data_IF_934590989114
#
_entry.id   IF_934590989114
#
_cell.length_a   1.000
_cell.length_b   1.000
_cell.length_c   1.000
_cell.angle_alpha   90.00
_cell.angle_beta   90.00
_cell.angle_gamma   90.00
#
_symmetry.space_group_name_H-M   'P 1'
#
loop_
_entity.id
_entity.type
_entity.pdbx_description
1 polymer ?
#
# COMPACT_ATOMS: atom_id res chain seq x y z
N UNK A 1 -41.47 53.64 -18.27
CA UNK A 1 -41.20 52.91 -19.71
C UNK A 1 -39.81 53.63 -19.54
N UNK A 2 -38.93 53.07 -19.72
CA UNK A 2 -37.75 53.03 -20.79
C UNK A 2 -36.66 54.26 -21.16
N UNK A 3 -35.62 53.74 -21.28
CA UNK A 3 -34.73 53.00 -22.32
C UNK A 3 -33.51 53.26 -21.76
N UNK A 4 -32.52 52.38 -21.70
CA UNK A 4 -31.44 51.37 -22.81
C UNK A 4 -30.68 52.48 -23.33
N UNK A 5 -29.61 53.26 -23.25
CA UNK A 5 -28.53 51.86 -23.22
C UNK A 5 -26.91 52.69 -23.09
N UNK A 6 -25.88 51.66 -22.87
CA UNK A 6 -24.17 51.99 -23.16
C UNK A 6 -23.58 53.01 -22.41
N UNK A 7 -22.29 52.91 -21.76
CA UNK A 7 -21.32 51.62 -21.68
C UNK A 7 -20.43 52.15 -21.03
N UNK A 8 -19.66 50.35 -20.71
CA UNK A 8 -18.07 51.14 -20.19
C UNK A 8 -18.08 51.22 -18.40
N UNK A 9 -17.67 49.72 -17.66
CA UNK A 9 -16.99 50.06 -16.15
C UNK A 9 -16.88 48.79 -15.96
N UNK A 10 -15.82 47.94 -16.08
CA UNK A 10 -14.95 46.81 -15.81
C UNK A 10 -14.92 46.49 -14.04
N UNK A 11 -15.19 45.21 -13.74
CA UNK A 11 -14.41 43.98 -13.00
C UNK A 11 -15.23 43.87 -11.87
N UNK A 12 -15.27 43.11 -11.23
CA UNK A 12 -14.49 41.41 -11.48
C UNK A 12 -15.49 40.28 -10.53
N UNK A 13 -15.64 39.47 -11.12
CA UNK A 13 -16.37 38.10 -10.37
C UNK A 13 -15.89 36.99 -10.21
N UNK A 14 -15.90 36.69 -8.62
CA UNK A 14 -14.56 35.80 -8.18
C UNK A 14 -13.95 35.01 -9.08
N UNK A 15 -13.16 34.55 -8.94
CA UNK A 15 -12.12 33.61 -9.43
C UNK A 15 -12.53 32.24 -8.34
N UNK A 16 -13.38 31.20 -8.46
CA UNK A 16 -13.24 29.88 -7.78
C UNK A 16 -11.66 29.29 -8.45
N UNK A 17 -10.48 29.14 -7.90
CA UNK A 17 -10.05 28.48 -7.72
C UNK A 17 -10.27 26.98 -7.39
N UNK A 18 -10.46 26.36 -8.10
CA UNK A 18 -10.64 24.70 -7.67
C UNK A 18 -8.76 24.66 -6.87
N UNK A 19 -9.41 23.81 -6.00
CA UNK A 19 -7.74 23.53 -5.11
C UNK A 19 -7.38 22.69 -5.65
N UNK A 20 -6.33 22.78 -6.58
CA UNK A 20 -5.58 21.63 -6.45
C UNK A 20 -4.84 20.75 -5.33
N UNK A 21 -5.23 19.24 -5.26
CA UNK A 21 -4.48 19.10 -4.20
C UNK A 21 -3.13 18.81 -4.26
N UNK A 22 -2.60 19.58 -3.20
CA UNK A 22 -1.23 20.25 -2.68
C UNK A 22 -0.45 18.88 -2.49
N UNK A 23 0.05 18.33 -3.70
CA UNK A 23 1.19 17.22 -3.69
C UNK A 23 2.49 17.40 -3.00
N UNK A 24 2.44 17.48 -1.91
CA UNK A 24 3.52 18.05 -0.78
C UNK A 24 3.65 16.87 0.04
N UNK A 25 5.01 16.36 -0.98
CA UNK A 25 5.96 15.11 -0.54
C UNK A 25 7.08 15.08 -1.40
N UNK A 26 8.28 15.22 -1.14
CA UNK A 26 9.66 15.42 -1.89
C UNK A 26 9.59 14.48 -3.25
N UNK A 27 10.08 14.56 -4.52
CA UNK A 27 10.12 14.05 -5.87
C UNK A 27 10.99 13.03 -5.57
N UNK A 28 11.56 13.62 -4.52
CA UNK A 28 13.71 12.56 -5.08
C UNK A 28 13.14 11.20 -4.17
N UNK A 29 11.82 11.19 -3.35
CA UNK A 29 11.81 9.87 -2.67
C UNK A 29 10.99 8.55 -3.15
N UNK A 30 10.01 9.29 -4.45
CA UNK A 30 9.29 8.62 -5.02
C UNK A 30 9.72 8.11 -5.99
N UNK A 31 11.29 8.16 -6.68
CA UNK A 31 11.83 7.33 -7.75
C UNK A 31 13.00 6.43 -6.93
N UNK A 32 12.97 6.33 -5.89
CA UNK A 32 13.69 5.44 -5.31
C UNK A 32 12.90 4.65 -4.49
N UNK A 33 11.77 4.69 -4.49
CA UNK A 33 10.41 3.52 -3.93
C UNK A 33 10.12 2.64 -5.12
N UNK A 34 10.16 2.91 -6.41
CA UNK A 34 10.11 1.97 -7.26
C UNK A 34 11.27 1.10 -7.74
N UNK A 35 12.32 1.63 -7.53
CA UNK A 35 13.56 0.41 -7.81
C UNK A 35 13.16 -0.54 -6.69
N UNK A 36 12.66 -0.36 -5.43
CA UNK A 36 11.86 -1.61 -4.96
C UNK A 36 11.42 -2.44 -5.09
N UNK A 37 10.13 -2.11 -5.76
CA UNK A 37 9.02 -2.88 -6.71
C UNK A 37 10.19 -3.68 -7.48
N UNK A 38 10.82 -3.64 -8.50
CA UNK A 38 11.41 -3.40 -9.52
C UNK A 38 12.46 -5.13 -8.63
N UNK A 39 13.18 -4.85 -7.40
CA UNK A 39 13.67 -5.37 -6.61
C UNK A 39 13.21 -7.27 -6.31
N UNK A 40 11.82 -6.56 -5.55
CA UNK A 40 11.32 -7.12 -5.01
C UNK A 40 10.49 -8.55 -6.22
N UNK A 41 10.17 -7.80 -7.43
CA UNK A 41 9.99 -8.55 -8.67
C UNK A 41 10.70 -9.07 -9.60
N UNK A 42 12.40 -9.04 -9.62
CA UNK A 42 13.26 -9.38 -10.43
C UNK A 42 13.76 -10.90 -10.89
N UNK A 43 13.22 -12.01 -9.65
CA UNK A 43 13.27 -13.18 -10.23
C UNK A 43 12.08 -14.09 -10.86
N UNK A 44 11.00 -13.40 -10.96
CA UNK A 44 9.64 -13.78 -11.30
C UNK A 44 9.00 -14.77 -10.68
N UNK A 45 9.51 -14.72 -9.35
CA UNK A 45 8.28 -16.12 -8.38
C UNK A 45 7.08 -14.99 -7.70
N UNK A 46 7.15 -13.29 -8.27
CA UNK A 46 5.96 -12.79 -7.54
C UNK A 46 5.07 -12.78 -8.27
N UNK A 47 3.97 -12.11 -7.82
CA UNK A 47 3.04 -11.41 -8.72
C UNK A 47 2.35 -9.65 -8.59
N UNK A 48 2.64 -9.61 -7.30
CA UNK A 48 2.68 -8.25 -6.53
C UNK A 48 3.64 -7.93 -6.01
N UNK A 49 3.55 -6.42 -5.17
CA UNK A 49 4.72 -5.87 -4.30
C UNK A 49 4.02 -4.67 -4.30
N UNK A 50 4.29 -3.89 -2.76
CA UNK A 50 3.62 -2.41 -2.49
C UNK A 50 4.71 -1.96 -1.76
N UNK A 51 5.07 -0.45 -1.58
CA UNK A 51 5.06 0.05 -0.53
C UNK A 51 4.23 1.16 0.14
N UNK A 52 4.10 0.88 1.37
CA UNK A 52 2.56 1.81 1.87
C UNK A 52 3.16 2.27 2.94
N UNK A 53 3.32 3.29 2.85
CA UNK A 53 3.80 4.56 4.31
C UNK A 53 2.21 4.00 5.12
N UNK A 54 2.25 3.95 6.57
CA UNK A 54 1.34 3.79 7.53
C UNK A 54 1.15 4.74 8.74
N UNK A 55 2.56 5.95 8.18
CA UNK A 55 2.25 6.97 9.90
C UNK A 55 1.73 8.17 8.80
N UNK A 56 1.09 8.72 10.03
CA UNK A 56 0.31 9.94 9.70
C UNK A 56 -1.12 9.72 8.98
N UNK A 57 -0.13 9.85 7.41
CA UNK A 57 -1.44 9.57 6.79
C UNK A 57 -1.21 8.10 5.67
N UNK A 58 -1.68 7.66 5.77
CA UNK A 58 -1.62 6.40 5.64
C UNK A 58 -1.51 5.95 3.75
N UNK A 59 -0.74 5.27 2.64
CA UNK A 59 -0.85 5.98 1.17
C UNK A 59 0.24 4.69 0.71
N UNK A 60 -0.37 4.20 -0.34
CA UNK A 60 0.83 3.82 -0.83
C UNK A 60 1.45 4.40 -2.01
N UNK A 61 3.29 4.31 -1.50
CA UNK A 61 3.83 5.36 -2.09
C UNK A 61 4.36 4.24 -3.51
N UNK A 62 4.66 2.76 -3.46
CA UNK A 62 4.46 2.50 -4.85
C UNK A 62 4.06 0.82 -5.06
N UNK A 63 3.23 0.30 -6.27
CA UNK A 63 3.20 -1.06 -6.26
C UNK A 63 3.51 -1.20 -7.47
N UNK A 64 3.15 -2.63 -8.00
CA UNK A 64 3.10 -2.79 -9.27
C UNK A 64 1.62 -2.84 -10.11
N UNK A 65 1.86 -1.85 -10.70
CA UNK A 65 0.50 -1.68 -11.71
C UNK A 65 -0.32 -2.74 -12.20
N UNK A 66 -1.85 -2.20 -12.37
CA UNK A 66 -2.74 -2.62 -12.36
C UNK A 66 -3.18 -3.88 -11.51
N UNK A 67 -2.15 -4.45 -10.50
CA UNK A 67 -2.81 -5.12 -9.28
C UNK A 67 -3.17 -5.12 -8.30
N UNK A 68 -3.38 -5.73 -7.15
CA UNK A 68 -4.15 -5.87 -6.22
C UNK A 68 -3.84 -4.72 -5.08
N UNK A 69 -2.28 -4.47 -4.95
CA UNK A 69 -1.71 -3.89 -4.05
C UNK A 69 -1.88 -2.60 -3.75
N UNK A 70 -2.11 -1.97 -5.37
CA UNK A 70 -2.18 -0.42 -5.29
C UNK A 70 -3.22 0.15 -5.12
N UNK A 71 -4.13 -0.71 -5.10
CA UNK A 71 -5.78 -0.41 -4.38
C UNK A 71 -6.16 -0.33 -2.85
N UNK A 72 -4.81 -0.56 -1.61
CA UNK A 72 -5.07 -0.69 -0.79
C UNK A 72 -5.17 0.80 -0.32
N UNK A 73 -6.57 0.62 1.01
CA UNK A 73 -7.14 2.09 1.28
C UNK A 73 -6.23 2.37 2.46
N UNK A 74 -6.35 3.56 3.18
CA UNK A 74 -5.57 3.71 4.25
C UNK A 74 -6.63 2.83 5.44
N UNK A 75 -7.62 2.50 5.68
CA UNK A 75 -8.29 1.62 6.26
C UNK A 75 -7.70 0.61 6.48
N UNK A 76 -7.29 0.07 5.81
CA UNK A 76 -6.95 -1.18 5.19
C UNK A 76 -5.25 -1.44 5.95
N UNK A 77 -4.54 -0.56 5.34
CA UNK A 77 -3.42 -0.24 6.22
C UNK A 77 -3.69 0.59 7.52
N UNK A 78 -4.64 0.91 8.57
CA UNK A 78 -4.57 1.22 9.56
C UNK A 78 -5.21 -0.47 10.37
N UNK A 79 -6.16 -1.22 9.92
CA UNK A 79 -6.02 -3.15 10.31
C UNK A 79 -4.93 -3.07 10.19
N UNK A 80 -3.97 -3.34 9.60
CA UNK A 80 -2.72 -4.20 9.77
C UNK A 80 -1.74 -3.53 10.27
N UNK A 81 -1.34 -2.28 11.59
CA UNK A 81 -0.67 -2.23 12.15
C UNK A 81 -1.53 -1.90 13.23
N UNK A 82 -3.27 -2.16 13.24
CA UNK A 82 -3.98 -2.18 14.92
C UNK A 82 -3.23 -2.77 15.99
N UNK A 83 -3.97 -2.44 17.02
CA UNK A 83 -3.90 -3.18 18.13
C UNK A 83 -4.57 -4.13 18.46
N UNK A 84 -5.78 -4.95 17.71
CA UNK A 84 -6.31 -6.26 18.15
C UNK A 84 -5.98 -6.88 16.54
N UNK A 85 -5.09 -7.76 17.21
CA UNK A 85 -4.88 -8.95 16.22
C UNK A 85 -5.35 -9.93 16.52
N UNK A 86 -6.40 -10.37 17.36
CA UNK A 86 -7.39 -11.74 17.76
C UNK A 86 -8.28 -11.60 16.78
N UNK A 87 -8.98 -10.89 16.19
CA UNK A 87 -10.00 -10.34 15.03
C UNK A 87 -9.73 -10.78 13.53
N UNK A 88 -8.08 -11.16 13.70
CA UNK A 88 -7.62 -11.47 11.81
C UNK A 88 -7.56 -13.04 12.08
N UNK A 89 -7.88 -13.56 13.05
CA UNK A 89 -7.79 -15.14 12.86
C UNK A 89 -9.34 -15.70 12.55
N UNK A 90 -10.29 -14.71 13.02
CA UNK A 90 -11.97 -15.16 13.07
C UNK A 90 -12.49 -14.35 11.73
N UNK A 91 -12.14 -13.12 11.77
CA UNK A 91 -12.48 -12.61 10.25
C UNK A 91 -12.21 -12.69 9.25
N UNK A 92 -10.27 -12.44 9.28
CA UNK A 92 -9.64 -11.81 8.26
C UNK A 92 -9.53 -10.77 8.09
N UNK A 93 -8.76 -10.34 6.77
CA UNK A 93 -8.47 -9.02 6.44
C UNK A 93 -8.78 -8.94 5.23
N UNK A 94 -8.96 -7.79 4.63
CA UNK A 94 -8.87 -7.00 3.26
C UNK A 94 -7.76 -6.46 2.96
N UNK A 95 -6.84 -6.56 1.63
CA UNK A 95 -5.78 -5.70 1.34
C UNK A 95 -6.33 -5.10 -0.58
N UNK A 96 -6.57 -4.33 -0.86
CA UNK A 96 -6.56 -3.65 -2.13
C UNK A 96 -8.42 -4.68 -2.24
N UNK A 97 -9.13 -4.73 -1.56
CA UNK A 97 -10.21 -5.59 -0.91
C UNK A 97 -10.12 -7.04 -1.43
N UNK A 98 -8.95 -7.57 -2.05
CA UNK A 98 -8.55 -8.98 -1.54
C UNK A 98 -8.84 -9.71 -0.56
N UNK A 99 -9.44 -10.74 -0.34
CA UNK A 99 -9.84 -11.48 1.41
C UNK A 99 -9.11 -12.22 1.49
N UNK A 100 -8.16 -12.03 2.66
CA UNK A 100 -7.30 -12.65 3.14
C UNK A 100 -7.25 -13.44 4.75
N UNK A 101 -6.74 -14.69 4.76
CA UNK A 101 -6.56 -14.62 6.41
C UNK A 101 -5.34 -14.84 6.56
N UNK A 102 -5.69 -15.03 7.85
CA UNK A 102 -3.96 -15.09 9.02
C UNK A 102 -3.34 -16.08 8.84
N UNK A 103 -2.26 -16.26 8.73
CA UNK A 103 -1.46 -17.82 8.59
C UNK A 103 -0.32 -17.60 10.10
N UNK A 104 0.35 -16.61 9.98
CA UNK A 104 1.34 -16.17 11.48
C UNK A 104 1.06 -14.70 11.61
N UNK A 105 1.19 -14.42 13.03
CA UNK A 105 1.15 -12.72 12.79
C UNK A 105 2.30 -12.81 14.19
N UNK A 106 3.52 -11.79 13.30
CA UNK A 106 4.96 -11.55 14.23
C UNK A 106 5.14 -9.89 13.66
N UNK A 107 3.90 -9.03 13.26
CA UNK A 107 4.11 -7.68 12.56
C UNK A 107 4.80 -6.58 13.44
N UNK A 108 4.42 -6.94 14.97
CA UNK A 108 4.53 -5.69 15.94
C UNK A 108 5.84 -6.47 16.97
N UNK A 109 6.13 -7.55 16.21
CA UNK A 109 7.51 -8.41 17.34
C UNK A 109 8.95 -7.80 16.76
N UNK A 110 9.34 -7.50 17.65
CA UNK A 110 11.24 -7.04 17.60
C UNK A 110 11.77 -8.36 17.36
N UNK A 111 12.77 -8.13 16.05
CA UNK A 111 13.37 -8.84 15.89
C UNK A 111 12.58 -9.65 14.12
N UNK A 112 11.68 -9.90 14.57
CA UNK A 112 10.87 -10.88 13.42
C UNK A 112 9.72 -10.11 12.57
N UNK A 113 8.99 -8.53 12.75
CA UNK A 113 8.21 -7.79 12.44
C UNK A 113 7.66 -8.18 10.84
N UNK A 114 6.98 -9.47 10.80
CA UNK A 114 6.30 -10.17 9.77
C UNK A 114 5.37 -10.77 10.07
N UNK A 115 4.16 -10.81 8.32
CA UNK A 115 2.84 -11.09 9.40
C UNK A 115 2.53 -11.82 7.84
N UNK A 116 2.50 -13.12 7.95
CA UNK A 116 2.20 -14.39 6.76
C UNK A 116 0.06 -14.26 6.46
N UNK A 117 -0.06 -14.03 5.57
CA UNK A 117 -1.18 -14.01 5.18
C UNK A 117 -1.81 -14.93 4.08
N UNK A 118 -2.67 -15.67 3.81
CA UNK A 118 -3.34 -16.35 2.14
C UNK A 118 -4.48 -15.74 1.75
N UNK A 119 -4.75 -15.69 0.60
CA UNK A 119 -6.00 -15.17 0.10
C UNK A 119 -6.67 -16.04 -0.04
N UNK A 120 -7.97 -15.68 0.03
CA UNK A 120 -9.23 -16.59 -0.14
C UNK A 120 -9.41 -16.33 -1.67
N UNK A 121 -10.18 -17.19 -2.15
CA UNK A 121 -10.86 -17.29 -3.17
C UNK A 121 -12.63 -17.81 -3.29
N UNK A 122 -13.44 -17.83 -3.80
CA UNK A 122 -14.41 -18.51 -4.57
C UNK A 122 -14.33 -19.28 -5.59
N UNK A 123 -15.29 -20.98 -5.28
CA UNK A 123 -15.29 -21.40 -6.53
C UNK A 123 -13.83 -21.98 -7.08
N UNK A 124 -12.76 -22.55 -6.40
CA UNK A 124 -11.58 -22.41 -6.67
C UNK A 124 -10.88 -22.27 -7.43
N UNK A 125 -10.93 -21.30 -8.00
CA UNK A 125 -9.62 -20.31 -8.05
C UNK A 125 -8.50 -20.11 -7.71
N UNK A 126 -7.28 -19.85 -8.18
CA UNK A 126 -6.18 -19.93 -6.98
C UNK A 126 -5.91 -18.69 -5.94
N UNK A 127 -5.43 -19.22 -5.06
CA UNK A 127 -4.96 -19.02 -4.19
C UNK A 127 -3.44 -18.36 -4.15
N UNK A 128 -3.02 -17.41 -2.91
CA UNK A 128 -1.71 -16.72 -3.25
C UNK A 128 -1.40 -16.46 -1.63
N UNK A 129 0.13 -16.70 -1.48
CA UNK A 129 0.48 -16.60 -0.07
C UNK A 129 1.23 -15.40 -0.54
N UNK A 130 0.81 -14.38 0.83
CA UNK A 130 1.42 -13.10 0.94
C UNK A 130 1.86 -12.83 2.53
N UNK A 131 3.33 -11.99 2.03
CA UNK A 131 4.10 -11.38 3.74
C UNK A 131 4.06 -9.57 3.33
N UNK A 132 3.63 -9.08 4.55
CA UNK A 132 3.44 -8.35 4.83
C UNK A 132 5.01 -8.34 5.59
N UNK A 133 5.86 -6.93 6.01
CA UNK A 133 7.08 -6.98 6.72
C UNK A 133 7.24 -5.41 7.34
N UNK A 134 7.30 -5.17 8.34
CA UNK A 134 6.93 -3.88 9.23
C UNK A 134 8.61 -3.16 8.84
N UNK A 135 8.64 -1.51 9.00
CA UNK A 135 9.87 -0.98 9.16
C UNK A 135 9.25 0.41 10.00
N UNK A 136 10.41 1.18 10.04
CA UNK A 136 9.76 2.47 11.00
C UNK A 136 8.80 3.47 10.54
N UNK A 137 8.84 3.57 9.31
CA UNK A 137 7.92 4.26 8.60
C UNK A 137 6.89 3.49 7.45
N UNK A 138 7.65 2.18 7.22
CA UNK A 138 6.51 1.74 5.68
C UNK A 138 6.25 0.07 6.23
N UNK A 139 5.15 -0.50 5.42
CA UNK A 139 5.03 -1.99 5.24
C UNK A 139 5.58 -2.23 3.84
N UNK A 140 6.45 -3.41 3.76
CA UNK A 140 6.33 -4.08 2.42
C UNK A 140 5.24 -5.12 2.16
N UNK A 141 5.16 -4.95 1.16
CA UNK A 141 3.72 -6.18 0.87
C UNK A 141 4.41 -6.95 -0.57
N UNK A 142 3.89 -8.37 -0.33
CA UNK A 142 4.29 -9.28 -1.59
C UNK A 142 4.18 -10.38 -1.54
N UNK A 143 3.09 -10.72 -2.65
CA UNK A 143 2.09 -11.93 -3.04
C UNK A 143 3.14 -12.67 -3.78
N UNK A 144 3.51 -13.90 -3.93
CA UNK A 144 4.14 -14.87 -4.98
C UNK A 144 2.68 -15.12 -6.02
N UNK A 145 3.04 -16.06 -6.99
CA UNK A 145 2.88 -16.47 -7.82
C UNK A 145 1.80 -18.11 -7.54
N UNK A 146 1.31 -18.43 -8.25
CA UNK A 146 0.42 -19.77 -7.82
C UNK A 146 1.89 -21.02 -7.98
N UNK A 147 1.70 -22.02 -6.60
CA UNK A 147 2.29 -22.63 -6.14
C UNK A 147 3.82 -22.64 -5.94
N UNK A 148 3.97 -20.68 -5.58
CA UNK A 148 5.14 -20.28 -4.69
C UNK A 148 5.43 -20.04 -3.23
N UNK A 149 5.77 -21.20 -2.44
CA UNK A 149 6.00 -21.73 -0.96
C UNK A 149 6.02 -19.91 -0.34
N UNK A 150 5.17 -19.69 0.88
CA UNK A 150 5.07 -18.90 1.70
C UNK A 150 6.36 -18.35 2.82
N UNK A 151 6.76 -19.59 2.45
CA UNK A 151 8.83 -18.65 3.43
C UNK A 151 9.65 -18.41 2.26
N UNK A 152 9.25 -18.74 1.23
CA UNK A 152 9.69 -18.10 -0.14
C UNK A 152 10.11 -16.34 -0.62
N UNK A 153 8.19 -16.11 -0.36
CA UNK A 153 7.93 -14.94 -0.16
C UNK A 153 8.03 -14.54 1.29
N UNK A 154 8.17 -14.84 2.75
CA UNK A 154 8.31 -13.96 3.93
C UNK A 154 10.06 -13.73 3.82
N UNK A 155 11.01 -14.72 3.20
CA UNK A 155 12.05 -14.17 3.48
C UNK A 155 12.16 -12.76 2.48
N UNK A 156 12.65 -12.66 1.64
CA UNK A 156 12.77 -12.00 0.40
C UNK A 156 12.04 -10.58 1.05
N UNK A 157 10.53 -10.48 1.39
CA UNK A 157 9.77 -9.06 2.10
C UNK A 157 10.75 -8.99 2.97
N UNK A 158 11.16 -9.82 4.60
CA UNK A 158 11.84 -9.82 5.46
C UNK A 158 13.28 -9.06 5.04
N UNK A 159 13.82 -9.67 4.00
CA UNK A 159 15.31 -9.01 3.34
C UNK A 159 15.10 -7.70 3.12
N UNK A 160 14.08 -7.20 2.45
CA UNK A 160 13.38 -5.84 2.18
C UNK A 160 13.19 -5.22 3.22
N UNK A 161 12.14 -5.58 4.21
CA UNK A 161 12.46 -4.99 5.13
C UNK A 161 13.37 -4.10 5.89
N UNK A 162 14.14 -5.64 6.08
CA UNK A 162 15.54 -5.12 7.70
C UNK A 162 16.55 -4.03 6.51
N UNK A 163 16.79 -4.28 5.03
CA UNK A 163 17.23 -3.20 4.26
C UNK A 163 16.67 -2.28 4.71
N UNK A 164 15.10 -1.68 4.39
CA UNK A 164 14.73 -0.55 4.45
C UNK A 164 15.17 0.16 6.39
N UNK A 165 14.99 -1.18 6.80
CA UNK A 165 15.22 -0.57 8.78
C UNK A 165 16.66 0.20 9.19
N UNK A 166 17.41 -0.57 7.98
CA UNK A 166 18.96 -0.03 8.20
C UNK A 166 19.01 1.28 7.15
N UNK A 167 18.33 1.78 6.49
CA UNK A 167 17.55 3.00 5.56
C UNK A 167 17.60 3.96 6.27
N UNK A 168 17.74 5.84 6.09
CA UNK A 168 17.29 6.85 6.95
C UNK A 168 15.77 6.67 7.06
N UNK A 169 14.92 5.70 6.43
CA UNK A 169 13.40 5.42 5.91
C UNK A 169 12.66 5.33 7.62
#
# INVERSE_FOLDING_TARGET
MSLMDELEGSKKIGNRQLAEPQSGQHPQREGRVHAYIDNLMEDGTRQDAAILGYKDLPSVWAAVPRKTFINITPAEAGVLVGKDRSSFFVNGLTLGSQKCSMIRDSLLQDGEFTMDLHTKSTGGAPTFNITVAMTAKMLVLLMGKEGVHGGMVNKKCYEMASHLRRSPY
#
